data_IF_437342169315
#
_entry.id   IF_437342169315
#
_cell.length_a   1.000
_cell.length_b   1.000
_cell.length_c   1.000
_cell.angle_alpha   90.00
_cell.angle_beta   90.00
_cell.angle_gamma   90.00
#
_symmetry.space_group_name_H-M   'P 1'
#
loop_
_entity.id
_entity.type
_entity.pdbx_description
1 polymer ?
#
# COMPACT_ATOMS: atom_id res chain seq x y z
N UNK A 1 -15.69 -20.06 -15.93
CA UNK A 1 -14.53 -19.88 -15.33
C UNK A 1 -14.61 -19.61 -13.92
N UNK A 2 -13.50 -19.35 -13.15
CA UNK A 2 -13.60 -18.54 -12.29
C UNK A 2 -12.79 -17.36 -12.61
N UNK A 3 -13.32 -15.94 -12.11
CA UNK A 3 -12.85 -14.94 -11.94
C UNK A 3 -11.21 -14.84 -10.96
N UNK A 4 -10.17 -14.41 -11.76
CA UNK A 4 -9.57 -14.28 -11.05
C UNK A 4 -9.58 -13.15 -10.01
N UNK A 5 -9.32 -13.65 -8.62
CA UNK A 5 -10.00 -12.30 -7.65
C UNK A 5 -9.07 -11.13 -8.12
N UNK A 6 -9.42 -10.15 -8.35
CA UNK A 6 -8.61 -8.58 -8.45
C UNK A 6 -7.59 -8.63 -6.99
N UNK A 7 -6.36 -8.38 -7.37
CA UNK A 7 -5.21 -8.18 -6.41
C UNK A 7 -4.83 -6.69 -6.49
N UNK A 8 -5.79 -5.98 -5.63
CA UNK A 8 -5.27 -4.67 -5.10
C UNK A 8 -4.35 -4.41 -4.50
N UNK A 9 -3.19 -3.66 -4.41
CA UNK A 9 -2.24 -3.18 -3.06
C UNK A 9 -2.97 -2.06 -2.25
N UNK A 10 -2.68 -2.42 -0.79
CA UNK A 10 -2.85 -1.68 0.00
C UNK A 10 -1.88 -1.13 0.78
N UNK A 11 -1.35 0.06 1.31
CA UNK A 11 -0.44 0.70 1.99
C UNK A 11 -1.05 0.86 3.42
N UNK A 12 -0.25 0.41 4.13
CA UNK A 12 -0.96 0.27 5.92
C UNK A 12 0.29 1.34 6.61
N UNK A 13 -0.13 2.39 7.98
CA UNK A 13 0.72 3.11 8.45
C UNK A 13 -0.19 3.02 9.71
N UNK A 14 0.35 3.14 10.67
CA UNK A 14 -0.27 3.23 12.18
C UNK A 14 -0.75 4.41 12.47
N UNK A 15 -2.18 4.72 13.06
CA UNK A 15 -2.87 5.70 14.00
C UNK A 15 -2.79 5.42 15.20
N UNK A 16 -3.26 6.60 16.01
CA UNK A 16 -3.69 6.37 17.60
C UNK A 16 -4.97 6.73 17.90
N UNK A 17 -5.87 6.37 18.30
CA UNK A 17 -6.93 6.37 18.32
C UNK A 17 -6.52 7.80 19.74
N UNK A 18 -7.87 7.90 20.26
CA UNK A 18 -7.68 9.62 21.70
C UNK A 18 -7.18 8.67 22.80
N UNK A 19 -7.67 7.55 22.80
CA UNK A 19 -7.54 6.47 23.73
C UNK A 19 -5.55 6.11 24.33
N UNK A 20 -5.25 6.08 22.84
CA UNK A 20 -3.60 5.87 23.07
C UNK A 20 -3.88 4.42 22.40
N UNK A 21 -5.16 3.41 21.87
CA UNK A 21 -5.00 2.34 21.35
C UNK A 21 -4.39 2.33 20.25
N UNK A 22 -3.37 1.96 19.51
CA UNK A 22 -3.23 1.94 18.34
C UNK A 22 -3.53 0.85 17.05
N UNK A 23 -3.88 1.29 15.99
CA UNK A 23 -4.53 0.86 15.09
C UNK A 23 -3.90 1.22 13.88
N UNK A 24 -3.72 0.16 12.60
CA UNK A 24 -3.18 0.21 11.25
C UNK A 24 -4.59 0.91 10.29
N UNK A 25 -4.18 2.05 9.63
CA UNK A 25 -4.99 2.07 9.05
C UNK A 25 -4.70 1.84 7.40
N UNK A 26 -5.82 1.27 7.01
CA UNK A 26 -5.36 0.66 5.09
C UNK A 26 -5.88 1.33 4.44
N UNK A 27 -4.85 1.90 3.55
CA UNK A 27 -5.44 2.62 2.27
C UNK A 27 -5.15 2.33 1.24
N UNK A 28 -5.89 2.25 0.17
CA UNK A 28 -6.35 1.57 -0.91
C UNK A 28 -4.87 2.00 -2.05
N UNK A 29 -4.20 1.73 -2.56
CA UNK A 29 -3.27 1.88 -3.82
C UNK A 29 -3.76 1.92 -5.22
N UNK A 30 -3.93 2.93 -5.94
CA UNK A 30 -4.02 2.67 -7.68
C UNK A 30 -5.47 3.02 -7.85
N UNK A 31 -6.09 2.23 -8.48
CA UNK A 31 -7.52 2.45 -8.80
C UNK A 31 -8.33 2.32 -7.84
N UNK A 32 -7.87 1.89 -6.43
CA UNK A 32 -8.78 1.81 -5.15
C UNK A 32 -8.82 2.54 -3.86
N UNK A 33 -7.49 4.01 -4.41
CA UNK A 33 -6.86 5.00 -3.14
C UNK A 33 -8.28 5.40 -2.96
N UNK A 34 -9.49 5.19 -3.07
CA UNK A 34 -10.45 5.78 -2.52
C UNK A 34 -11.43 4.71 -0.74
N UNK A 35 -10.55 3.56 -0.98
CA UNK A 35 -10.70 2.67 -0.15
C UNK A 35 -10.31 2.70 0.87
N UNK A 36 -10.45 2.92 2.33
CA UNK A 36 -9.84 2.94 3.46
C UNK A 36 -10.01 1.83 4.35
N UNK A 37 -9.33 1.55 5.17
CA UNK A 37 -9.65 0.41 6.37
C UNK A 37 -9.26 0.32 7.74
N UNK A 38 -10.01 0.91 8.66
CA UNK A 38 -8.89 0.41 10.19
C UNK A 38 -8.84 -0.51 10.74
N UNK A 39 -8.27 -1.65 11.12
CA UNK A 39 -7.92 -2.64 12.10
C UNK A 39 -6.65 -2.32 12.98
N UNK A 40 -7.57 -2.82 14.24
CA UNK A 40 -6.54 -3.04 15.53
C UNK A 40 -5.34 -3.51 15.33
N UNK A 41 -4.46 -2.90 16.00
CA UNK A 41 -2.55 -3.50 15.46
C UNK A 41 -2.85 -5.00 16.75
N UNK A 42 -3.53 -5.30 17.37
CA UNK A 42 -3.81 -6.12 18.24
C UNK A 42 -4.40 -7.69 17.39
N UNK A 43 -4.95 -7.32 16.51
CA UNK A 43 -5.43 -8.59 15.74
C UNK A 43 -4.53 -8.64 14.94
N UNK A 44 -3.50 -8.13 14.13
CA UNK A 44 -2.45 -8.57 13.39
C UNK A 44 -1.63 -9.05 13.86
N UNK A 45 -1.19 -8.33 15.37
CA UNK A 45 0.30 -9.20 15.96
C UNK A 45 -0.59 -10.47 16.66
N UNK A 46 -1.67 -10.69 16.50
CA UNK A 46 -2.45 -12.24 16.85
C UNK A 46 -2.20 -13.00 15.77
N UNK A 47 -1.72 -12.39 14.11
CA UNK A 47 -1.17 -13.54 13.14
C UNK A 47 0.00 -13.69 13.04
N UNK A 48 0.83 -12.73 13.65
CA UNK A 48 2.21 -12.66 13.34
C UNK A 48 2.53 -11.76 12.93
N UNK A 49 1.51 -10.95 12.59
CA UNK A 49 2.05 -9.92 11.24
C UNK A 49 2.63 -8.69 12.08
N UNK A 50 3.99 -8.20 10.93
CA UNK A 50 4.66 -7.15 12.08
C UNK A 50 4.00 -5.95 10.71
N UNK A 51 4.68 -4.47 11.02
CA UNK A 51 5.28 -3.68 10.44
C UNK A 51 6.12 -4.14 9.28
N UNK A 52 6.19 -3.77 7.95
CA UNK A 52 7.32 -4.06 7.18
C UNK A 52 6.84 -6.04 6.06
N UNK A 53 5.64 -6.57 6.97
CA UNK A 53 5.66 -7.88 6.27
C UNK A 53 4.25 -7.27 5.03
N UNK A 54 4.52 -8.00 3.83
CA UNK A 54 3.32 -8.32 3.10
C UNK A 54 2.29 -9.22 4.02
N UNK A 55 0.88 -8.58 3.33
CA UNK A 55 -0.07 -9.58 3.74
C UNK A 55 -1.01 -9.52 2.90
N UNK A 56 -2.04 -10.26 2.79
CA UNK A 56 -3.12 -10.46 2.19
C UNK A 56 -4.53 -10.30 3.01
N UNK A 57 -5.63 -9.94 2.67
CA UNK A 57 -6.97 -10.20 3.67
C UNK A 57 -7.84 -10.13 2.79
N UNK A 58 -9.25 -10.58 3.16
CA UNK A 58 -10.20 -10.19 2.57
C UNK A 58 -10.83 -9.35 2.60
N UNK A 59 -11.84 -8.51 2.11
CA UNK A 59 -12.62 -7.27 2.00
C UNK A 59 -14.07 -7.30 1.98
N UNK A 60 -14.54 -8.19 2.46
CA UNK A 60 -16.00 -7.91 2.17
C UNK A 60 -17.08 -6.52 2.21
N UNK A 61 -17.50 -6.88 1.50
CA UNK A 61 -18.60 -5.55 1.06
C UNK A 61 -19.49 -5.30 2.66
N UNK A 62 -19.29 -3.88 2.97
CA UNK A 62 -20.39 -3.84 4.46
C UNK A 62 -19.40 -4.29 5.51
N UNK A 63 -18.39 -5.23 5.52
CA UNK A 63 -18.15 -5.85 6.74
C UNK A 63 -16.13 -5.47 6.96
N UNK A 64 -15.84 -5.40 8.14
CA UNK A 64 -14.32 -4.98 8.69
C UNK A 64 -13.64 -6.42 7.71
N UNK A 65 -12.28 -5.75 7.50
CA UNK A 65 -11.30 -6.84 6.32
C UNK A 65 -10.66 -7.59 6.81
N UNK A 66 -10.80 -8.57 7.28
CA UNK A 66 -10.62 -9.82 7.86
C UNK A 66 -9.53 -11.04 7.04
N UNK A 67 -9.42 -12.11 7.76
CA UNK A 67 -8.22 -12.77 6.82
C UNK A 67 -6.90 -12.65 6.64
N UNK A 68 -6.53 -12.15 7.52
CA UNK A 68 -5.18 -11.76 7.45
C UNK A 68 -4.06 -13.08 7.29
N UNK A 69 -3.11 -13.01 6.04
CA UNK A 69 -2.43 -13.82 5.86
C UNK A 69 -1.24 -13.36 5.66
N UNK A 70 0.23 -13.47 6.27
CA UNK A 70 1.44 -13.66 5.73
C UNK A 70 1.84 -13.81 4.61
N UNK A 71 2.41 -13.08 3.12
CA UNK A 71 2.31 -13.31 2.24
C UNK A 71 4.41 -13.13 2.10
N UNK A 72 4.78 -13.58 1.53
CA UNK A 72 6.27 -13.71 0.88
C UNK A 72 6.31 -13.04 -0.68
N UNK A 73 6.72 -11.53 -0.34
CA UNK A 73 6.96 -10.69 -1.89
C UNK A 73 8.40 -10.46 -2.25
N UNK A 74 8.29 -10.65 -3.16
CA UNK A 74 9.94 -10.67 -3.90
C UNK A 74 10.61 -9.02 -3.24
N UNK A 75 9.42 -7.91 -2.33
CA UNK A 75 9.83 -6.60 -2.43
C UNK A 75 10.94 -6.88 -1.22
N UNK A 76 11.99 -5.92 -0.86
CA UNK A 76 12.45 -5.70 0.50
C UNK A 76 12.19 -4.36 0.96
N UNK A 77 11.15 -4.47 1.90
CA UNK A 77 10.71 -3.31 2.38
C UNK A 77 11.95 -2.79 3.79
N UNK A 78 12.30 -1.52 3.71
CA UNK A 78 12.97 -1.05 4.92
C UNK A 78 12.07 -0.53 5.53
N UNK A 79 11.96 -0.49 7.02
CA UNK A 79 10.85 0.26 7.67
C UNK A 79 11.74 1.05 8.68
N UNK A 80 11.96 2.56 8.54
CA UNK A 80 11.87 3.27 9.84
C UNK A 80 11.55 3.97 10.24
N UNK A 81 11.05 3.75 11.86
CA UNK A 81 9.67 4.14 12.34
C UNK A 81 8.53 3.70 12.13
N UNK A 82 7.77 5.17 11.83
CA UNK A 82 6.33 4.76 10.84
C UNK A 82 6.39 4.94 9.23
N UNK A 83 7.82 4.76 8.70
CA UNK A 83 7.79 4.80 7.60
C UNK A 83 8.10 3.63 7.09
N UNK A 84 7.60 3.25 5.63
CA UNK A 84 8.00 1.83 4.65
C UNK A 84 8.48 2.32 3.25
N UNK A 85 9.66 1.88 3.21
CA UNK A 85 10.21 2.39 1.86
C UNK A 85 10.72 0.82 1.51
N UNK A 86 9.99 0.93 -0.02
CA UNK A 86 10.57 -0.24 -1.07
C UNK A 86 11.76 0.70 -2.26
N UNK A 87 12.52 -0.08 -2.05
CA UNK A 87 13.71 0.75 -3.58
C UNK A 87 13.96 0.09 -4.40
N UNK A 88 14.29 1.30 -5.01
CA UNK A 88 14.84 0.68 -6.56
C UNK A 88 13.89 -0.21 -7.49
N UNK A 89 12.73 0.60 -7.27
CA UNK A 89 11.46 0.21 -8.50
C UNK A 89 11.65 1.18 -9.74
N UNK A 90 11.47 -0.10 -10.73
CA UNK A 90 11.45 0.35 -12.19
C UNK A 90 9.68 1.12 -12.71
N UNK A 91 10.14 2.62 -12.94
CA UNK A 91 8.29 3.30 -13.18
C UNK A 91 8.69 3.67 -14.39
N UNK A 92 7.76 3.99 -15.16
CA UNK A 92 7.12 4.90 -16.47
C UNK A 92 6.69 6.00 -15.33
N UNK A 93 7.39 7.23 -15.65
CA UNK A 93 6.56 8.40 -14.78
C UNK A 93 5.88 9.31 -16.64
N UNK A 94 4.43 9.73 -15.86
CA UNK A 94 3.54 9.76 -17.00
C UNK A 94 2.55 10.93 -16.27
N UNK A 95 2.22 11.75 -17.13
CA UNK A 95 0.82 11.98 -16.30
C UNK A 95 -0.85 11.32 -16.71
N UNK A 96 -1.28 11.87 -15.57
CA UNK A 96 -2.60 11.24 -15.36
C UNK A 96 -3.23 12.24 -16.24
N UNK A 97 -5.12 12.06 -16.38
CA UNK A 97 -6.28 12.43 -16.73
C UNK A 97 -6.17 13.94 -16.04
N UNK A 98 -5.47 13.95 -14.86
CA UNK A 98 -5.71 15.00 -13.68
C UNK A 98 -5.01 16.10 -13.99
N UNK A 99 -3.58 15.70 -15.12
CA UNK A 99 -2.02 16.15 -15.03
C UNK A 99 -1.31 16.19 -13.89
N UNK A 100 -1.38 15.73 -13.14
CA UNK A 100 -1.04 14.88 -11.89
C UNK A 100 0.31 13.82 -12.40
N UNK A 101 1.37 14.27 -12.18
CA UNK A 101 2.63 13.02 -12.22
C UNK A 101 2.47 12.23 -11.53
N UNK A 102 2.24 10.79 -12.25
CA UNK A 102 2.12 9.77 -11.41
C UNK A 102 2.83 8.65 -12.25
N UNK A 103 4.12 8.00 -11.19
CA UNK A 103 4.80 6.83 -11.24
C UNK A 103 3.91 5.34 -11.70
N UNK A 104 3.89 4.76 -13.25
CA UNK A 104 3.40 3.29 -13.33
C UNK A 104 4.36 2.48 -13.06
N UNK A 105 4.02 1.58 -11.72
CA UNK A 105 4.95 0.49 -11.57
C UNK A 105 4.32 -0.51 -11.44
N UNK A 106 5.09 -1.52 -12.35
CA UNK A 106 4.43 -2.72 -12.74
C UNK A 106 3.55 -3.64 -11.31
N UNK A 107 4.22 -3.65 -10.39
CA UNK A 107 3.34 -3.76 -9.15
C UNK A 107 2.29 -3.32 -8.68
N UNK A 108 2.39 -2.02 -8.62
CA UNK A 108 1.55 -1.45 -7.70
C UNK A 108 0.91 -0.54 -8.34
N UNK A 109 0.85 -0.39 -9.72
CA UNK A 109 0.20 0.40 -10.36
C UNK A 109 0.82 1.98 -10.40
N UNK A 110 -0.05 3.12 -10.70
CA UNK A 110 0.08 4.55 -10.58
C UNK A 110 0.15 4.86 -8.97
N UNK A 111 1.59 5.37 -8.82
CA UNK A 111 1.66 5.89 -7.52
C UNK A 111 2.21 7.33 -7.65
N UNK A 112 1.42 8.25 -6.94
CA UNK A 112 1.64 9.64 -7.10
C UNK A 112 2.87 9.96 -6.68
N UNK A 113 3.71 10.72 -7.90
CA UNK A 113 5.13 11.17 -7.65
C UNK A 113 4.80 12.73 -6.63
N UNK A 114 6.41 12.74 -5.53
CA UNK A 114 6.31 13.73 -4.87
C UNK A 114 6.89 14.89 -5.56
N UNK A 115 7.16 14.53 -6.74
CA UNK A 115 7.73 15.91 -7.63
C UNK A 115 7.01 16.07 -8.70
N UNK A 116 6.62 17.46 -9.10
CA UNK A 116 5.52 17.65 -10.05
C UNK A 116 5.54 18.52 -11.47
N UNK A 117 7.33 18.59 -10.88
CA UNK A 117 8.16 20.00 -11.78
C UNK A 117 9.31 18.96 -12.52
N UNK A 118 9.28 17.29 -13.01
CA UNK A 118 10.27 16.59 -13.42
C UNK A 118 9.65 16.20 -14.82
N UNK A 119 10.65 15.47 -16.04
CA UNK A 119 10.01 15.60 -16.83
C UNK A 119 9.29 14.21 -17.38
N UNK A 120 8.44 13.77 -17.97
CA UNK A 120 8.04 12.31 -18.18
C UNK A 120 9.10 11.71 -18.36
N UNK A 121 9.39 10.13 -18.03
CA UNK A 121 10.59 9.28 -18.46
C UNK A 121 10.78 8.11 -17.76
N UNK A 122 11.58 7.71 -17.93
CA UNK A 122 11.65 6.42 -17.27
C UNK A 122 12.99 6.34 -16.04
N UNK A 123 12.30 6.02 -14.98
CA UNK A 123 13.01 6.51 -13.38
C UNK A 123 12.94 4.99 -12.77
N UNK A 124 14.22 5.17 -11.55
CA UNK A 124 14.47 4.32 -10.54
C UNK A 124 13.68 5.51 -9.55
N UNK A 125 12.73 4.58 -8.99
CA UNK A 125 12.10 5.57 -7.90
C UNK A 125 12.18 4.18 -6.28
N UNK A 126 12.09 5.21 -5.32
CA UNK A 126 11.48 4.23 -3.89
C UNK A 126 10.23 4.77 -3.78
N UNK A 127 9.40 3.92 -3.29
CA UNK A 127 8.22 4.23 -2.94
C UNK A 127 7.98 4.14 -1.26
N UNK A 128 7.21 5.32 -1.04
CA UNK A 128 6.95 5.47 0.49
C UNK A 128 6.18 5.24 0.83
N UNK A 129 5.04 4.18 2.33
CA UNK A 129 4.23 5.10 2.64
C UNK A 129 4.63 4.91 4.42
#
# INVERSE_FOLDING_TARGET
MAAVPDKYFFAGYLGYYTDGEIFLNIIGLGTINNLSFSVRESRLKKRGIKLGDFLSASVPMGKPVENFDKVNYKFTVNVDGNTATIEDQEADLEKNEDEVLVSRVKAFGSVRSIKQNIPVGKYRINIRA
#
